data_IF_758912460937
#
_entry.id   IF_758912460937
#
_cell.length_a   1.000
_cell.length_b   1.000
_cell.length_c   1.000
_cell.angle_alpha   90.00
_cell.angle_beta   90.00
_cell.angle_gamma   90.00
#
_symmetry.space_group_name_H-M   'P 1'
#
loop_
_entity.id
_entity.type
_entity.pdbx_description
1 polymer ?
#
# COMPACT_ATOMS: atom_id res chain seq x y z
N UNK A 1 24.30 25.04 15.28
CA UNK A 1 24.21 24.36 14.00
C UNK A 1 23.14 22.81 13.80
N UNK A 2 22.14 23.01 12.80
CA UNK A 2 21.49 21.92 12.80
C UNK A 2 22.45 21.57 11.45
N UNK A 3 22.82 20.28 12.19
CA UNK A 3 23.07 19.00 11.31
C UNK A 3 21.54 18.53 10.31
N UNK A 4 21.82 18.93 9.14
CA UNK A 4 20.79 18.22 7.85
C UNK A 4 21.54 17.17 7.71
N UNK A 5 20.87 16.02 8.32
CA UNK A 5 20.87 14.81 7.82
C UNK A 5 20.62 14.69 6.73
N UNK A 6 21.37 14.88 5.82
CA UNK A 6 21.43 14.55 4.64
C UNK A 6 21.14 13.19 3.82
N UNK A 7 20.25 12.43 3.29
CA UNK A 7 20.18 11.36 3.38
C UNK A 7 21.33 11.43 2.04
N UNK A 8 22.39 10.61 2.04
CA UNK A 8 23.14 10.04 0.74
C UNK A 8 22.38 9.26 -0.42
N UNK A 9 22.62 9.81 -1.70
CA UNK A 9 21.79 9.08 -2.70
C UNK A 9 22.50 7.37 -2.71
N UNK A 10 23.04 7.10 -2.13
CA UNK A 10 23.45 5.55 -2.27
C UNK A 10 22.72 5.36 -1.15
N UNK A 11 22.17 5.89 0.08
CA UNK A 11 21.21 5.49 1.05
C UNK A 11 19.94 5.88 1.03
N UNK A 12 19.43 6.82 0.04
CA UNK A 12 18.11 6.98 -0.52
C UNK A 12 17.72 5.54 -1.70
N UNK A 13 18.72 4.91 -2.32
CA UNK A 13 18.49 3.64 -3.33
C UNK A 13 18.47 2.61 -2.53
N UNK A 14 19.54 2.57 -1.60
CA UNK A 14 19.31 1.41 -0.93
C UNK A 14 17.67 1.29 0.23
N UNK A 15 17.00 2.34 0.47
CA UNK A 15 15.74 2.45 1.54
C UNK A 15 14.83 2.41 0.44
N UNK A 16 14.89 2.96 -0.95
CA UNK A 16 13.77 2.31 -1.96
C UNK A 16 14.10 0.96 -2.44
N UNK A 17 15.35 0.13 -2.86
CA UNK A 17 14.98 -1.02 -3.25
C UNK A 17 14.87 -1.86 -1.74
N UNK A 18 14.52 -1.58 -0.58
CA UNK A 18 13.91 -2.31 0.58
C UNK A 18 12.73 -1.82 0.46
N UNK A 19 11.90 -0.99 0.38
CA UNK A 19 10.60 -0.79 0.24
C UNK A 19 9.65 -1.62 -1.15
N UNK A 20 10.82 -1.95 -2.37
CA UNK A 20 9.97 -2.52 -3.55
C UNK A 20 10.42 -3.71 -2.83
N UNK A 21 10.79 -4.52 -1.95
CA UNK A 21 11.04 -5.88 -1.90
C UNK A 21 9.80 -6.18 -0.67
N UNK A 22 9.81 -5.13 0.38
CA UNK A 22 8.69 -5.37 1.41
C UNK A 22 7.76 -5.41 0.50
N UNK A 23 6.87 -4.83 -0.53
CA UNK A 23 6.00 -4.94 -1.13
C UNK A 23 5.62 -5.76 -1.87
N UNK A 24 6.54 -6.51 -2.84
CA UNK A 24 6.61 -7.51 -3.34
C UNK A 24 6.17 -8.69 -2.52
N UNK A 25 7.25 -8.90 -1.30
CA UNK A 25 6.98 -9.54 -0.12
C UNK A 25 5.52 -10.18 -0.15
N UNK A 26 4.98 -8.56 0.07
CA UNK A 26 3.33 -8.56 1.19
C UNK A 26 2.42 -8.95 -0.53
N UNK A 27 2.72 -8.78 -1.65
CA UNK A 27 2.44 -9.54 -2.77
C UNK A 27 2.20 -11.14 -3.05
N UNK A 28 3.42 -11.55 -2.88
CA UNK A 28 3.93 -12.70 -2.94
C UNK A 28 3.57 -13.37 -1.72
N UNK A 29 2.71 -12.81 -0.60
CA UNK A 29 2.20 -13.58 0.85
C UNK A 29 0.94 -13.72 0.23
N UNK A 30 0.60 -12.76 -0.08
CA UNK A 30 -1.18 -12.66 -0.45
C UNK A 30 -1.55 -13.97 -1.67
N UNK A 31 -0.50 -13.61 -2.36
CA UNK A 31 -1.03 -14.89 -3.62
C UNK A 31 -1.16 -16.51 -2.64
N UNK A 32 -0.03 -16.82 -2.04
CA UNK A 32 -0.03 -17.80 -0.95
C UNK A 32 -0.98 -18.69 -0.24
N UNK A 33 -1.52 -17.32 0.27
CA UNK A 33 -2.17 -17.77 1.36
C UNK A 33 -3.72 -17.66 0.33
N UNK A 34 -3.55 -17.19 -0.96
CA UNK A 34 -5.21 -16.72 -1.51
C UNK A 34 -5.88 -17.87 -1.54
N UNK A 35 -7.15 -18.29 -1.28
CA UNK A 35 -8.19 -19.71 -1.72
C UNK A 35 -8.33 -19.68 -3.00
N UNK A 36 -8.30 -17.88 -3.87
CA UNK A 36 -9.02 -17.70 -5.47
C UNK A 36 -7.75 -18.47 -6.13
N UNK A 37 -8.13 -19.10 -6.97
CA UNK A 37 -7.04 -19.71 -8.05
C UNK A 37 -6.60 -18.42 -8.99
N UNK A 38 -7.38 -16.90 -9.54
CA UNK A 38 -7.15 -16.12 -9.98
C UNK A 38 -5.90 -15.33 -9.19
N UNK A 39 -6.11 -15.34 -7.84
CA UNK A 39 -5.24 -14.31 -7.36
C UNK A 39 -3.97 -15.39 -7.43
N UNK A 40 -3.99 -16.27 -6.60
CA UNK A 40 -2.56 -17.36 -6.52
C UNK A 40 -2.00 -17.74 -7.97
N UNK A 41 -2.83 -18.68 -9.10
CA UNK A 41 -1.96 -18.84 -10.16
C UNK A 41 -2.26 -17.60 -10.88
N UNK A 42 -3.04 -16.97 -11.22
CA UNK A 42 -3.03 -15.65 -12.52
C UNK A 42 -1.91 -14.77 -11.94
N UNK A 43 -1.80 -14.32 -10.43
CA UNK A 43 -1.72 -13.08 -9.75
C UNK A 43 -2.69 -12.12 -10.23
N UNK A 44 -3.75 -12.08 -10.04
CA UNK A 44 -4.71 -10.71 -10.05
C UNK A 44 -4.66 -10.35 -8.28
N UNK A 45 -3.50 -9.46 -8.18
CA UNK A 45 -3.91 -8.56 -7.58
C UNK A 45 -2.51 -7.25 -7.80
N UNK A 46 -2.74 -6.50 -6.72
CA UNK A 46 -1.74 -5.90 -6.50
C UNK A 46 -1.86 -4.98 -4.66
N UNK A 47 0.01 -4.38 -4.57
CA UNK A 47 0.18 -3.97 -3.35
C UNK A 47 1.01 -3.22 -3.99
N UNK A 48 0.74 -1.92 -2.54
CA UNK A 48 1.29 -1.05 -2.79
C UNK A 48 1.76 -0.12 -1.39
N UNK A 49 2.70 0.70 -1.21
CA UNK A 49 3.20 1.45 -0.02
C UNK A 49 3.01 2.98 -0.10
N UNK A 50 2.62 3.44 0.59
CA UNK A 50 1.82 5.01 0.71
C UNK A 50 2.43 6.11 1.91
N UNK A 51 2.81 7.24 1.51
CA UNK A 51 3.28 8.34 2.93
C UNK A 51 1.59 8.47 3.23
N UNK A 52 2.17 9.34 4.09
CA UNK A 52 0.78 10.07 5.04
C UNK A 52 0.04 10.90 4.37
N UNK A 53 0.48 11.51 2.77
CA UNK A 53 -0.44 12.25 2.15
C UNK A 53 -1.08 11.15 0.74
N UNK A 54 -1.23 9.78 0.92
CA UNK A 54 -1.57 9.06 0.02
C UNK A 54 -1.03 8.93 -1.39
N UNK A 55 0.64 9.54 -1.49
CA UNK A 55 1.36 9.74 -2.52
C UNK A 55 1.94 8.55 -2.63
N UNK A 56 1.64 7.10 -3.46
CA UNK A 56 2.54 5.84 -3.32
C UNK A 56 3.99 5.73 -3.58
N UNK A 57 4.72 5.43 -2.75
CA UNK A 57 6.18 5.31 -2.90
C UNK A 57 6.69 4.09 -3.40
N UNK A 58 6.03 2.64 -3.60
CA UNK A 58 6.34 1.58 -3.85
C UNK A 58 5.06 1.03 -4.09
N UNK A 59 5.62 0.03 -5.61
CA UNK A 59 4.14 -0.89 -5.57
C UNK A 59 5.34 -2.26 -5.61
N UNK A 60 3.90 -3.11 -6.04
CA UNK A 60 4.28 -4.77 -6.05
C UNK A 60 5.00 -4.64 -7.39
N UNK A 61 6.40 -5.21 -7.88
CA UNK A 61 6.31 -5.65 -9.45
C UNK A 61 5.34 -7.36 -10.13
N UNK A 62 5.18 -7.72 -9.71
CA UNK A 62 4.01 -8.94 -9.51
C UNK A 62 2.84 -8.02 -9.49
N UNK A 63 1.76 -8.13 -10.26
CA UNK A 63 0.47 -7.64 -9.76
C UNK A 63 -0.28 -6.69 -11.22
N UNK A 64 -1.31 -6.65 -11.17
CA UNK A 64 -2.52 -5.89 -12.17
C UNK A 64 -2.03 -4.74 -12.69
N UNK A 65 -1.69 -4.10 -13.92
CA UNK A 65 -1.20 -3.03 -13.89
C UNK A 65 -1.89 -1.76 -13.61
N UNK A 66 -3.50 -2.32 -14.16
CA UNK A 66 -4.77 -1.41 -14.03
C UNK A 66 -4.99 -1.03 -12.40
N UNK A 67 -4.75 -1.97 -11.45
CA UNK A 67 -5.17 -1.63 -10.14
C UNK A 67 -4.34 -0.35 -9.75
N UNK A 68 -2.96 -0.66 -9.75
CA UNK A 68 -2.20 0.76 -9.42
C UNK A 68 -3.00 2.30 -8.76
N UNK A 69 -3.34 2.55 -10.15
CA UNK A 69 -3.73 3.72 -10.26
C UNK A 69 -4.90 3.96 -9.33
N UNK A 70 -6.18 2.80 -9.53
CA UNK A 70 -7.15 3.22 -9.08
C UNK A 70 -6.88 2.81 -7.02
N UNK A 71 -5.86 2.27 -7.12
CA UNK A 71 -5.65 1.77 -5.92
C UNK A 71 -5.15 2.93 -5.02
N UNK A 72 -4.30 4.00 -5.64
CA UNK A 72 -3.56 5.11 -5.11
C UNK A 72 -4.72 5.98 -4.73
N UNK A 73 -5.67 5.80 -5.70
CA UNK A 73 -6.50 7.40 -5.45
C UNK A 73 -7.84 6.77 -4.76
N UNK A 74 -7.80 5.35 -4.11
CA UNK A 74 -8.29 4.82 -3.06
C UNK A 74 -7.81 5.40 -1.50
N UNK A 75 -6.53 5.06 -1.33
CA UNK A 75 -5.45 5.26 -0.35
C UNK A 75 -5.99 6.56 -0.21
N UNK A 76 -6.15 7.76 -1.10
CA UNK A 76 -6.54 9.08 -0.65
C UNK A 76 -7.85 9.12 -0.08
N UNK A 77 -9.26 8.57 -0.87
CA UNK A 77 -10.38 8.57 0.03
C UNK A 77 -10.27 7.86 1.43
N UNK A 78 -9.40 6.94 1.37
CA UNK A 78 -9.53 6.35 3.07
C UNK A 78 -9.20 7.85 3.78
N UNK A 79 -8.07 8.63 3.83
CA UNK A 79 -7.48 9.38 4.55
C UNK A 79 -8.26 10.59 4.30
N UNK A 80 -9.14 10.81 3.28
CA UNK A 80 -10.46 11.88 3.57
C UNK A 80 -11.08 11.11 4.28
N UNK A 81 -11.97 9.74 4.32
CA UNK A 81 -13.14 9.68 5.65
C UNK A 81 -12.49 9.05 6.72
N UNK A 82 -11.62 8.78 7.27
CA UNK A 82 -10.79 8.63 8.42
C UNK A 82 -9.55 9.00 8.60
N UNK A 83 -9.68 10.43 9.07
CA UNK A 83 -8.16 11.28 9.58
C UNK A 83 -7.14 10.09 10.62
N UNK A 84 -5.94 10.97 9.79
CA UNK A 84 -4.77 10.48 10.40
C UNK A 84 -4.74 10.16 11.59
N UNK A 85 -5.22 10.93 12.66
CA UNK A 85 -5.71 11.28 14.02
C UNK A 85 -6.02 10.35 14.83
N UNK A 86 -7.25 9.59 13.75
CA UNK A 86 -8.17 9.29 14.16
C UNK A 86 -7.64 7.08 13.90
N UNK A 87 -6.63 7.14 13.20
CA UNK A 87 -6.50 5.38 12.91
C UNK A 87 -5.17 4.77 14.05
N UNK A 88 -5.58 3.87 14.35
CA UNK A 88 -4.92 3.05 15.08
C UNK A 88 -3.87 1.82 14.82
N UNK A 89 -2.90 1.50 15.66
CA UNK A 89 -2.21 0.44 15.36
C UNK A 89 -3.29 -1.24 15.00
N UNK A 90 -3.20 -1.44 14.58
CA UNK A 90 -3.88 -2.79 13.64
C UNK A 90 -5.51 -2.74 13.16
N UNK A 91 -5.31 -1.59 12.93
CA UNK A 91 -6.75 -1.13 12.13
C UNK A 91 -6.55 -1.24 10.83
N UNK A 92 -7.72 -1.59 9.91
CA UNK A 92 -8.03 -1.95 8.19
C UNK A 92 -9.15 -1.76 8.13
N UNK A 93 -8.95 -0.94 6.85
CA UNK A 93 -9.86 -0.22 5.99
C UNK A 93 -10.21 -1.10 5.05
N UNK A 94 -10.96 -1.21 4.22
CA UNK A 94 -11.63 -1.92 3.41
C UNK A 94 -12.88 -0.95 2.54
N UNK A 95 -12.68 -1.32 1.45
CA UNK A 95 -13.79 -0.80 0.42
C UNK A 95 -14.09 -1.70 -0.72
N UNK A 96 -14.88 -2.00 -1.88
CA UNK A 96 -15.35 -2.35 -2.30
C UNK A 96 -16.10 -1.77 -3.77
N UNK A 97 -16.09 -0.11 -3.06
CA UNK A 97 -16.66 0.78 -4.08
C UNK A 97 -16.03 0.84 -5.45
N UNK A 98 -16.49 1.13 -6.86
CA UNK A 98 -15.84 0.69 -7.90
C UNK A 98 -15.48 2.49 -8.30
N UNK A 99 -16.07 3.47 -7.75
CA UNK A 99 -15.75 4.76 -8.04
C UNK A 99 -14.75 5.50 -6.71
N UNK A 100 -14.61 4.54 -6.05
CA UNK A 100 -13.40 5.07 -4.93
C UNK A 100 -12.34 3.90 -4.67
N UNK A 101 -12.56 2.96 -5.11
CA UNK A 101 -11.37 2.05 -4.71
C UNK A 101 -10.97 1.83 -5.98
N UNK A 102 -11.89 0.42 -6.16
CA UNK A 102 -11.49 -0.71 -7.43
C UNK A 102 -11.07 -0.76 -8.94
N UNK A 103 -11.96 0.80 -9.41
CA UNK A 103 -12.12 1.27 -10.98
C UNK A 103 -13.91 -0.03 -11.06
N UNK A 104 -13.62 -1.26 -10.54
CA UNK A 104 -14.45 -2.10 -11.02
C UNK A 104 -14.84 -2.99 -9.85
N UNK A 105 -16.38 -3.93 -10.36
CA UNK A 105 -17.10 -4.68 -9.38
C UNK A 105 -16.43 -5.74 -9.13
N UNK A 106 -16.54 -6.20 -8.37
CA UNK A 106 -15.95 -7.95 -7.23
C UNK A 106 -14.71 -7.57 -7.17
N UNK A 107 -14.01 -6.46 -6.73
CA UNK A 107 -12.84 -6.29 -5.95
C UNK A 107 -12.40 -5.67 -5.14
N UNK A 108 -11.46 -6.12 -3.92
CA UNK A 108 -11.82 -5.04 -2.68
C UNK A 108 -10.21 -4.37 -2.45
N UNK A 109 -10.11 -3.30 -1.95
CA UNK A 109 -9.26 -2.48 -1.65
C UNK A 109 -9.28 -2.60 -0.04
N UNK A 110 -7.85 -3.17 0.85
CA UNK A 110 -7.66 -3.59 1.70
C UNK A 110 -6.60 -2.12 2.00
N UNK A 111 -6.67 -1.07 3.47
CA UNK A 111 -5.35 -0.48 3.74
C UNK A 111 -5.21 -0.77 5.06
N UNK A 112 -3.94 -0.71 5.48
CA UNK A 112 -3.97 -0.64 6.89
C UNK A 112 -2.54 0.55 7.24
N UNK A 113 -2.94 0.85 8.07
CA UNK A 113 -1.50 2.01 9.03
C UNK A 113 -0.77 1.31 9.36
N UNK A 114 0.73 1.74 9.07
CA UNK A 114 1.66 1.28 9.99
C UNK A 114 2.50 2.10 10.50
N UNK A 115 2.49 1.65 11.91
CA UNK A 115 3.04 2.52 13.20
C UNK A 115 4.47 1.71 13.57
N UNK A 116 5.57 2.95 13.62
CA UNK A 116 6.85 2.55 14.42
C UNK A 116 6.69 3.64 15.72
N UNK A 117 7.10 3.36 16.73
CA UNK A 117 7.32 3.95 18.37
C UNK A 117 6.18 4.73 18.55
N UNK A 118 4.76 3.95 18.21
CA UNK A 118 3.47 4.49 18.39
C UNK A 118 3.31 5.37 17.39
N UNK A 119 4.00 5.83 16.34
CA UNK A 119 3.76 6.81 15.29
C UNK A 119 3.52 6.28 13.80
N UNK A 120 2.19 6.89 13.32
CA UNK A 120 1.91 6.69 12.05
C UNK A 120 2.57 7.01 10.83
N UNK A 121 3.52 5.90 10.22
CA UNK A 121 4.35 6.34 9.38
C UNK A 121 4.50 6.00 7.81
N UNK A 122 3.41 4.89 7.49
CA UNK A 122 3.14 4.84 6.26
C UNK A 122 2.35 4.18 6.33
N UNK A 123 1.18 4.18 5.24
CA UNK A 123 0.25 3.35 4.69
C UNK A 123 0.59 2.34 3.93
N UNK A 124 -0.20 0.74 3.99
CA UNK A 124 -0.42 -0.06 2.95
C UNK A 124 -1.64 -0.42 2.15
N UNK A 125 -1.58 -0.69 0.98
CA UNK A 125 -3.12 -1.08 0.17
C UNK A 125 -2.61 -2.25 -0.65
N UNK A 126 -3.84 -3.45 -0.64
CA UNK A 126 -3.72 -4.52 -1.17
C UNK A 126 -5.17 -4.28 -2.42
N UNK A 127 -4.96 -4.32 -3.13
CA UNK A 127 -6.10 -4.94 -4.49
C UNK A 127 -6.52 -6.35 -4.54
#
# INVERSE_FOLDING_TARGET
MSQSNSVGLIDLQIMWNRLIAVVEEQAQTLMRTAFSPIVRECGDLSAGVFDLEGRMLAQAVTGTPGHVNSMAESVKHFLRYFPIETMKAGDAYITNDPWMGTGHLNDFVITTPAFHNGRLEIGRAHV
#
